data_IF_431746627399
#
_entry.id   IF_431746627399
#
_cell.length_a   1.000
_cell.length_b   1.000
_cell.length_c   1.000
_cell.angle_alpha   90.00
_cell.angle_beta   90.00
_cell.angle_gamma   90.00
#
_symmetry.space_group_name_H-M   'P 1'
#
loop_
_entity.id
_entity.type
_entity.pdbx_description
1 polymer ?
#
# COMPACT_ATOMS: atom_id res chain seq x y z
N UNK A 1 -1.78 -8.11 17.72
CA UNK A 1 -2.87 -8.87 16.37
C UNK A 1 -1.59 -9.28 15.35
N UNK A 2 -2.25 -10.12 14.34
CA UNK A 2 -1.58 -10.33 13.13
C UNK A 2 -1.80 -9.26 12.32
N UNK A 3 -0.45 -9.12 11.71
CA UNK A 3 -0.81 -8.30 10.41
C UNK A 3 -0.99 -8.65 8.90
N UNK A 4 -2.01 -8.30 8.43
CA UNK A 4 -2.56 -8.93 7.14
C UNK A 4 -1.03 -9.09 6.34
N UNK A 5 -0.97 -10.07 5.38
CA UNK A 5 0.19 -10.22 4.05
C UNK A 5 -0.60 -9.79 3.35
N UNK A 6 0.46 -8.38 2.93
CA UNK A 6 -0.04 -7.80 1.72
C UNK A 6 1.28 -7.97 0.66
N UNK A 7 0.83 -7.65 -0.66
CA UNK A 7 1.71 -7.66 -1.97
C UNK A 7 2.33 -9.17 -2.40
N UNK A 8 1.24 -10.00 -1.66
CA UNK A 8 1.68 -11.14 -2.54
C UNK A 8 0.98 -11.35 -4.12
N UNK A 9 2.11 -11.45 -4.83
CA UNK A 9 1.75 -11.72 -5.97
C UNK A 9 0.70 -12.80 -6.16
N UNK A 10 -0.41 -12.43 -7.61
CA UNK A 10 -1.75 -13.59 -7.49
C UNK A 10 -1.62 -14.13 -9.05
N UNK A 11 -2.56 -15.08 -9.40
CA UNK A 11 -1.82 -15.80 -10.68
C UNK A 11 -2.86 -14.69 -11.75
N UNK A 12 -3.30 -13.79 -11.57
CA UNK A 12 -3.97 -12.94 -12.60
C UNK A 12 -2.44 -11.92 -12.43
N UNK A 13 -1.67 -11.64 -11.70
CA UNK A 13 -0.64 -10.60 -11.38
C UNK A 13 0.19 -11.34 -12.27
N UNK A 14 0.64 -12.76 -12.71
CA UNK A 14 1.67 -13.72 -13.12
C UNK A 14 1.62 -13.30 -14.52
N UNK A 15 0.38 -13.28 -15.05
CA UNK A 15 -0.70 -13.44 -16.68
C UNK A 15 -0.15 -11.68 -17.30
N UNK A 16 -0.30 -10.61 -16.14
CA UNK A 16 -0.50 -9.51 -16.51
C UNK A 16 0.49 -8.88 -17.52
N UNK A 17 0.72 -8.25 -18.71
CA UNK A 17 1.52 -7.59 -19.63
C UNK A 17 2.24 -6.78 -18.68
N UNK A 18 4.04 -7.14 -19.08
CA UNK A 18 4.79 -6.44 -18.76
C UNK A 18 4.44 -4.74 -18.29
N UNK A 19 5.01 -4.02 -17.51
CA UNK A 19 4.64 -3.13 -17.26
C UNK A 19 2.74 -2.28 -17.46
N UNK A 20 1.85 -3.38 -16.75
CA UNK A 20 0.95 -2.82 -16.37
C UNK A 20 0.54 -2.48 -15.33
N UNK A 21 -0.06 -1.37 -14.98
CA UNK A 21 -0.20 -0.33 -13.35
C UNK A 21 1.52 -0.10 -13.71
N UNK A 22 2.13 0.23 -14.56
CA UNK A 22 3.66 1.21 -14.22
C UNK A 22 3.59 2.64 -14.53
N UNK A 23 4.33 3.33 -13.13
CA UNK A 23 4.16 4.63 -12.98
C UNK A 23 5.49 4.80 -13.30
N UNK A 24 6.36 5.97 -13.67
CA UNK A 24 7.77 5.82 -13.43
C UNK A 24 8.23 6.79 -12.53
N UNK A 25 7.16 7.51 -12.10
CA UNK A 25 7.65 8.58 -10.88
C UNK A 25 7.70 7.61 -9.73
N UNK A 26 6.08 7.20 -9.34
CA UNK A 26 6.11 6.12 -8.48
C UNK A 26 7.32 4.55 -7.78
N UNK A 27 7.55 4.29 -9.63
CA UNK A 27 8.35 3.06 -9.41
C UNK A 27 9.74 3.99 -8.79
N UNK A 28 10.22 5.23 -9.60
CA UNK A 28 11.56 5.97 -8.77
C UNK A 28 11.12 6.03 -7.70
N UNK A 29 10.05 6.62 -7.27
CA UNK A 29 10.08 6.94 -5.73
C UNK A 29 10.20 5.72 -5.00
N UNK A 30 9.51 4.97 -5.18
CA UNK A 30 9.75 3.04 -4.36
C UNK A 30 10.89 2.78 -4.49
N UNK A 31 11.84 2.73 -5.47
CA UNK A 31 13.07 2.16 -5.71
C UNK A 31 14.07 3.53 -4.78
N UNK A 32 13.97 4.80 -4.50
CA UNK A 32 14.85 5.68 -3.69
C UNK A 32 14.42 5.55 -2.41
N UNK A 33 13.45 5.27 -2.12
CA UNK A 33 13.29 5.52 -0.86
C UNK A 33 13.60 4.22 0.31
N UNK A 34 14.43 4.11 1.72
CA UNK A 34 14.63 3.30 2.20
C UNK A 34 13.29 3.05 3.00
N UNK A 35 12.70 2.63 2.73
CA UNK A 35 11.12 2.20 3.55
C UNK A 35 11.59 1.32 4.49
N UNK A 36 12.47 0.34 5.07
CA UNK A 36 13.01 -0.17 6.28
C UNK A 36 12.73 0.81 6.94
N UNK A 37 13.76 1.82 6.85
CA UNK A 37 14.00 3.33 7.98
C UNK A 37 12.64 3.32 8.65
N UNK A 38 11.55 4.16 7.83
CA UNK A 38 10.36 4.57 8.50
C UNK A 38 9.65 3.12 8.81
N UNK A 39 9.71 1.77 8.39
CA UNK A 39 9.00 0.77 9.40
C UNK A 39 9.57 0.85 10.94
N UNK A 40 10.89 1.03 10.80
CA UNK A 40 11.48 0.69 12.53
C UNK A 40 10.91 1.93 13.09
N UNK A 41 10.68 3.22 12.34
CA UNK A 41 10.43 4.79 13.11
C UNK A 41 9.06 4.33 13.18
N UNK A 42 8.07 4.18 12.45
CA UNK A 42 6.78 4.08 12.66
C UNK A 42 5.99 3.12 13.30
N UNK A 43 6.68 2.04 13.15
CA UNK A 43 6.53 0.62 13.87
C UNK A 43 5.50 0.10 15.13
N UNK A 44 5.88 1.17 16.14
CA UNK A 44 5.69 1.38 17.42
C UNK A 44 3.87 1.93 17.52
N UNK A 45 3.47 2.60 15.99
CA UNK A 45 2.53 3.21 16.24
C UNK A 45 1.32 2.21 15.75
N UNK A 46 1.84 0.61 16.00
CA UNK A 46 0.33 -0.28 16.08
C UNK A 46 0.74 -1.12 17.34
N UNK A 47 -0.26 -1.20 17.88
CA UNK A 47 -0.64 -2.04 19.06
C UNK A 47 -0.73 -3.40 19.09
N UNK A 48 0.34 -4.20 19.50
CA UNK A 48 0.32 -5.60 19.14
C UNK A 48 -0.55 -6.40 19.54
N UNK A 49 -0.93 -5.67 20.97
CA UNK A 49 -2.03 -6.60 22.10
C UNK A 49 -3.12 -6.74 22.51
N UNK A 50 -3.90 -5.60 21.34
CA UNK A 50 -5.27 -4.94 21.19
C UNK A 50 -5.47 -6.38 20.43
N UNK A 51 -6.92 -7.02 20.86
CA UNK A 51 -7.66 -8.06 20.34
C UNK A 51 -8.82 -7.58 18.90
N UNK A 52 -8.75 -8.34 18.05
CA UNK A 52 -9.04 -7.97 17.11
C UNK A 52 -9.04 -8.59 15.03
N UNK A 53 -9.47 -7.57 14.08
CA UNK A 53 -9.34 -8.41 12.98
C UNK A 53 -8.08 -7.93 12.45
N UNK A 54 -7.05 -9.04 12.12
CA UNK A 54 -5.18 -8.16 11.57
C UNK A 54 -5.72 -6.56 10.85
N UNK A 55 -4.77 -5.70 11.14
CA UNK A 55 -4.71 -4.62 10.53
C UNK A 55 -3.70 -4.72 9.61
N UNK A 56 -4.34 -3.44 8.99
CA UNK A 56 -2.98 -3.78 7.47
C UNK A 56 -1.42 -3.25 8.03
N UNK A 57 -0.37 -3.73 7.12
CA UNK A 57 0.93 -3.00 7.64
C UNK A 57 1.36 -1.61 7.46
N UNK A 58 1.91 -1.21 8.56
CA UNK A 58 2.36 0.08 8.96
C UNK A 58 2.52 0.64 7.91
N UNK A 59 3.93 0.38 7.25
CA UNK A 59 4.08 1.11 5.46
C UNK A 59 2.93 1.11 4.40
N UNK A 60 1.84 0.24 4.95
CA UNK A 60 0.74 0.04 3.48
C UNK A 60 0.51 1.57 3.99
N UNK A 61 -0.02 1.57 5.30
CA UNK A 61 -1.01 2.89 5.81
C UNK A 61 -0.13 4.19 5.05
N UNK A 62 0.94 3.86 5.80
CA UNK A 62 2.02 5.01 5.69
C UNK A 62 2.16 5.54 3.74
N UNK A 63 2.33 5.06 3.07
CA UNK A 63 2.75 4.90 1.81
C UNK A 63 0.98 5.85 0.83
N UNK A 64 -0.04 4.95 1.71
CA UNK A 64 -1.18 5.76 1.16
C UNK A 64 -1.46 7.14 1.98
N UNK A 65 -0.91 7.41 2.94
CA UNK A 65 -1.09 9.21 3.60
C UNK A 65 -0.16 10.14 2.64
N UNK A 66 1.09 9.09 1.86
CA UNK A 66 1.98 9.82 1.19
C UNK A 66 1.23 10.12 -0.37
N UNK A 67 0.56 9.02 -0.85
CA UNK A 67 -0.10 9.33 -1.88
C UNK A 67 -1.32 10.31 -1.95
N UNK A 68 -2.33 10.10 -0.81
CA UNK A 68 -2.84 11.91 -0.28
C UNK A 68 -2.28 12.72 -0.43
N UNK A 69 -0.81 13.20 0.08
CA UNK A 69 -0.09 14.44 0.00
C UNK A 69 0.55 14.54 -1.78
N UNK A 70 0.76 13.57 -2.66
CA UNK A 70 1.28 13.71 -3.08
C UNK A 70 0.07 13.78 -4.36
N UNK A 71 -0.87 13.51 -4.67
CA UNK A 71 -2.17 13.47 -5.47
C UNK A 71 -3.21 14.33 -4.95
N UNK A 72 -2.78 15.66 -3.95
CA UNK A 72 -3.82 15.99 -3.45
C UNK A 72 -5.34 15.22 -2.87
N UNK A 73 -5.56 14.26 -2.47
CA UNK A 73 -6.77 13.30 -2.51
C UNK A 73 -7.28 13.47 -1.05
N UNK A 74 -8.19 13.60 -1.24
CA UNK A 74 -9.37 13.33 0.39
C UNK A 74 -9.13 11.43 0.39
N UNK A 75 -9.31 11.32 1.67
CA UNK A 75 -9.98 10.24 2.37
C UNK A 75 -10.69 9.24 1.37
N UNK A 76 -11.58 9.63 1.32
CA UNK A 76 -12.24 8.94 0.42
C UNK A 76 -11.74 8.79 -1.30
N UNK A 77 -11.35 9.47 -1.85
CA UNK A 77 -10.35 9.75 -2.90
C UNK A 77 -9.38 8.52 -3.29
N UNK A 78 -8.82 8.84 -1.68
CA UNK A 78 -7.78 7.64 -1.78
C UNK A 78 -8.30 5.80 -2.22
N UNK A 79 -9.47 5.53 -1.09
CA UNK A 79 -9.98 4.67 -1.12
C UNK A 79 -10.74 4.17 -3.08
N UNK A 80 -11.01 4.87 -3.25
CA UNK A 80 -11.71 5.12 -4.93
C UNK A 80 -10.37 4.92 -6.08
N UNK A 81 -9.58 5.59 -5.36
CA UNK A 81 -8.13 5.52 -5.54
C UNK A 81 -7.32 4.21 -6.34
N UNK A 82 -7.58 3.61 -4.69
CA UNK A 82 -6.80 2.20 -4.64
C UNK A 82 -7.27 1.01 -5.48
N UNK A 83 -9.10 1.39 -5.52
CA UNK A 83 -9.65 0.67 -6.04
C UNK A 83 -9.46 0.33 -7.51
N UNK A 84 -8.96 1.57 -8.15
CA UNK A 84 -9.87 1.41 -9.64
C UNK A 84 -7.62 2.02 -10.88
N UNK A 85 -6.84 2.29 -10.06
CA UNK A 85 -5.62 2.76 -10.40
C UNK A 85 -4.48 1.42 -9.71
N UNK A 86 -3.79 0.42 -10.47
CA UNK A 86 -3.20 -0.45 -10.36
C UNK A 86 -2.23 0.39 -10.00
N UNK A 87 -1.28 1.61 -10.46
CA UNK A 87 0.00 2.09 -10.17
C UNK A 87 -0.62 2.48 -8.69
N UNK A 88 -1.36 3.10 -8.20
CA UNK A 88 -1.46 3.24 -6.49
C UNK A 88 -1.28 2.02 -5.89
N UNK A 89 -2.25 1.34 -6.48
CA UNK A 89 -2.47 -0.33 -5.31
C UNK A 89 -0.87 -0.70 -5.32
N UNK A 90 -0.41 -0.70 -6.43
CA UNK A 90 1.45 -1.36 -6.45
C UNK A 90 2.22 -0.72 -5.49
N UNK A 91 2.02 0.66 -5.37
CA UNK A 91 3.13 1.56 -4.82
C UNK A 91 2.66 1.95 -3.42
N UNK A 92 1.89 1.43 -3.05
CA UNK A 92 1.74 1.28 -1.10
C UNK A 92 1.73 -0.36 -1.26
N UNK A 93 1.94 -1.19 -1.77
CA UNK A 93 2.23 -2.76 -1.06
C UNK A 93 1.32 -3.36 -1.58
N UNK A 94 -0.05 -3.06 -1.89
CA UNK A 94 -0.91 -4.04 -2.26
C UNK A 94 -1.03 -4.82 -3.35
N UNK A 95 -1.18 -6.20 -3.07
CA UNK A 95 -1.56 -7.08 -4.65
C UNK A 95 -3.01 -6.71 -5.20
N UNK A 96 -3.35 -7.18 -6.36
CA UNK A 96 -4.53 -7.19 -7.06
C UNK A 96 -5.29 -7.71 -6.01
N UNK A 97 -5.57 -8.92 -5.15
CA UNK A 97 -6.26 -9.67 -4.64
C UNK A 97 -6.55 -8.91 -3.09
N UNK A 98 -5.18 -8.13 -2.47
CA UNK A 98 -5.36 -7.31 -1.10
C UNK A 98 -6.90 -6.54 -0.96
N UNK A 99 -7.80 -6.37 0.01
CA UNK A 99 -8.57 -5.37 0.17
C UNK A 99 -7.74 -4.40 0.51
N UNK A 100 -8.52 -3.25 0.42
CA UNK A 100 -7.95 -1.91 0.22
C UNK A 100 -8.42 -1.54 1.77
N UNK A 101 -7.27 -0.61 2.24
CA UNK A 101 -8.13 0.17 3.57
C UNK A 101 -9.29 0.95 3.45
N UNK A 102 -10.05 1.12 4.33
CA UNK A 102 -11.66 1.28 4.60
C UNK A 102 -11.34 2.58 5.25
N UNK A 103 -12.03 3.69 5.12
CA UNK A 103 -12.49 5.15 6.02
C UNK A 103 -13.39 4.60 6.79
#
# INVERSE_FOLDING_TARGET
>A
MAVKRTGQPSFVEALMPKGAGANAALDRLAGLVKWYRFEKLIGHLRDEGSPGRPGYPVLVLFRAVLLQSLYGLSERELEEALGDRLSFKRFVGLSLEDAIPDH
#
